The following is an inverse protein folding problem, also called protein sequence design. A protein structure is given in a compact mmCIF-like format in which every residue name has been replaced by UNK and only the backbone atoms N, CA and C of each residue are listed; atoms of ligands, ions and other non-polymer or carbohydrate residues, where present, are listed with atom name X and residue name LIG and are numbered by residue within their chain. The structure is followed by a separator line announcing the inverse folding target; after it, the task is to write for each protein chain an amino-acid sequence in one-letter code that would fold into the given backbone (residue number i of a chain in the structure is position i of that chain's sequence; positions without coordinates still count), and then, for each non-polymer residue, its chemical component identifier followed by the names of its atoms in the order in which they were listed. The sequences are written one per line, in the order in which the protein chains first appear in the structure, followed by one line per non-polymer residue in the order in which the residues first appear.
data_IF_566664886133
#
_entry.id   IF_566664886133
#
_cell.length_a   1.000
_cell.length_b   1.000
_cell.length_c   1.000
_cell.angle_alpha   90.00
_cell.angle_beta   90.00
_cell.angle_gamma   90.00
#
_symmetry.space_group_name_H-M   'P 1'
#
loop_
_entity.id
_entity.type
_entity.pdbx_description
1 polymer ?
#
# COMPACT_ATOMS: atom_id res chain seq x y z
N UNK A 1 -6.25 2.19 1.33
CA UNK A 1 -5.85 1.58 1.96
C UNK A 1 -7.00 0.34 2.48
N UNK A 2 -8.22 0.03 2.60
CA UNK A 2 -9.17 -1.12 2.31
C UNK A 2 -9.05 -1.49 3.93
N UNK A 3 -8.51 -1.31 4.82
CA UNK A 3 -8.78 -1.25 6.65
C UNK A 3 -7.67 -2.50 6.55
N UNK A 4 -6.94 -2.99 5.66
CA UNK A 4 -6.06 -4.73 5.96
C UNK A 4 -5.19 -4.50 6.86
N UNK A 5 -4.22 -3.12 7.11
CA UNK A 5 -3.50 -2.84 8.01
C UNK A 5 -3.94 -2.05 8.73
N UNK A 6 -3.70 -1.46 10.10
CA UNK A 6 -4.11 -0.63 10.94
C UNK A 6 -3.43 -0.75 12.07
N UNK A 7 -2.57 0.71 12.25
CA UNK A 7 -1.95 1.23 13.49
C UNK A 7 -2.19 0.54 14.83
N UNK A 8 -1.59 -0.19 15.45
CA UNK A 8 -2.23 -0.09 17.04
C UNK A 8 -2.49 1.07 17.74
N UNK A 9 -1.59 2.13 17.61
CA UNK A 9 -1.73 3.24 17.97
C UNK A 9 -2.50 3.79 17.01
N UNK A 10 -3.51 4.94 16.99
CA UNK A 10 -4.18 5.69 16.00
C UNK A 10 -3.71 7.00 16.23
N UNK A 11 -2.78 7.60 16.63
CA UNK A 11 -1.92 8.51 17.00
C UNK A 11 -1.23 8.75 16.07
N UNK A 12 -0.52 7.75 15.36
CA UNK A 12 0.45 7.19 14.11
C UNK A 12 -0.45 8.00 12.86
N UNK A 13 -1.58 8.18 12.67
CA UNK A 13 -2.21 8.51 11.76
C UNK A 13 -2.29 10.35 11.43
N UNK A 14 -1.85 10.95 12.91
CA UNK A 14 -2.82 12.21 13.05
C UNK A 14 -1.28 13.05 13.03
N UNK A 15 -0.17 12.88 12.88
CA UNK A 15 1.25 13.53 12.50
C UNK A 15 1.95 12.70 11.54
N UNK A 16 2.43 13.83 10.58
CA UNK A 16 4.11 13.66 9.52
C UNK A 16 4.99 12.68 10.52
N UNK A 17 5.06 11.43 10.19
CA UNK A 17 6.48 10.26 10.13
C UNK A 17 7.40 10.42 9.54
N UNK A 18 8.82 10.43 10.18
CA UNK A 18 9.96 10.43 9.52
C UNK A 18 9.90 9.18 8.58
N UNK A 19 10.43 9.09 7.59
CA UNK A 19 10.39 7.96 6.35
C UNK A 19 11.41 6.26 6.71
N UNK A 20 11.90 6.83 7.72
CA UNK A 20 12.97 5.60 8.26
C UNK A 20 12.37 5.44 9.92
N UNK A 21 11.57 6.16 10.50
CA UNK A 21 10.59 5.68 11.60
C UNK A 21 10.24 4.32 11.56
N UNK A 22 10.40 3.59 12.52
CA UNK A 22 9.63 2.37 12.73
C UNK A 22 8.34 2.11 12.52
N UNK A 23 7.02 2.82 12.69
CA UNK A 23 6.30 2.87 11.84
C UNK A 23 5.92 2.64 10.36
N UNK A 24 6.30 3.56 10.29
CA UNK A 24 6.55 3.72 8.76
C UNK A 24 7.31 2.38 7.73
N UNK A 25 8.89 2.12 8.37
CA UNK A 25 9.23 0.96 7.85
C UNK A 25 8.18 -0.52 8.64
N UNK A 26 7.96 -0.25 9.18
CA UNK A 26 6.52 -1.58 9.53
C UNK A 26 5.88 -1.75 8.74
N UNK A 27 5.10 -0.44 8.13
CA UNK A 27 4.09 -0.20 7.48
C UNK A 27 4.15 -0.81 6.00
N UNK A 28 5.50 -0.19 5.95
CA UNK A 28 5.69 -0.73 4.31
C UNK A 28 6.40 -2.19 4.09
N UNK A 29 6.80 -3.04 5.02
CA UNK A 29 6.61 -3.93 5.46
C UNK A 29 5.91 -5.04 5.56
N UNK A 30 4.88 -4.78 6.03
CA UNK A 30 3.65 -5.31 6.29
C UNK A 30 3.26 -5.18 5.00
N UNK A 31 2.83 -4.18 3.99
CA UNK A 31 2.00 -4.06 2.79
C UNK A 31 3.18 -5.29 1.67
N UNK A 32 4.72 -4.92 1.58
CA UNK A 32 5.10 -6.27 0.67
C UNK A 32 4.84 -7.47 1.22
N UNK A 33 4.78 -8.06 2.59
CA UNK A 33 3.95 -9.16 3.30
C UNK A 33 2.96 -9.83 2.33
N UNK A 34 2.35 -8.63 2.21
CA UNK A 34 0.72 -8.83 1.28
C UNK A 34 0.58 -8.30 0.17
N UNK A 35 2.03 -8.49 -0.69
CA UNK A 35 1.63 -8.88 -1.95
C UNK A 35 1.66 -9.84 -2.42
N UNK A 36 2.31 -11.02 -1.82
CA UNK A 36 2.25 -12.24 -2.19
C UNK A 36 1.08 -12.74 -2.32
N UNK A 37 0.26 -12.69 -0.84
CA UNK A 37 -1.09 -12.93 -0.86
C UNK A 37 -2.18 -12.59 -1.84
N UNK A 38 -1.89 -11.08 -2.01
CA UNK A 38 -2.65 -10.62 -3.23
C UNK A 38 -2.44 -10.69 -4.45
N UNK A 39 -1.53 -11.07 -4.75
CA UNK A 39 -0.99 -11.45 -6.20
C UNK A 39 -1.48 -12.81 -6.59
N UNK A 40 -1.77 -13.94 -5.19
CA UNK A 40 -2.46 -15.22 -5.19
C UNK A 40 -4.06 -14.82 -5.37
N UNK A 41 -4.53 -14.04 -4.70
CA UNK A 41 -6.30 -13.98 -4.94
C UNK A 41 -6.53 -13.25 -5.94
N UNK A 42 -6.15 -12.41 -6.89
CA UNK A 42 -5.98 -11.97 -8.05
C UNK A 42 -5.97 -12.66 -9.26
N UNK A 43 -4.82 -13.27 -9.09
CA UNK A 43 -4.70 -14.56 -9.98
C UNK A 43 -6.16 -15.60 -10.60
N UNK A 44 -6.14 -15.76 -9.00
CA UNK A 44 -7.01 -17.21 -9.02
C UNK A 44 -8.86 -16.18 -9.12
N UNK A 45 -9.06 -15.32 -9.01
CA UNK A 45 -9.96 -14.66 -9.45
C UNK A 45 -10.08 -13.86 -11.09
N UNK A 46 -9.21 -13.95 -11.57
CA UNK A 46 -8.68 -13.68 -13.31
C UNK A 46 -8.67 -15.10 -13.53
N UNK A 47 -8.52 -16.08 -12.78
CA UNK A 47 -8.30 -17.38 -13.64
C UNK A 47 -6.71 -17.58 -14.83
N UNK A 48 -5.89 -17.10 -13.89
CA UNK A 48 -4.43 -16.76 -14.89
C UNK A 48 -3.49 -17.49 -13.57
N UNK A 49 -2.39 -17.57 -14.53
CA UNK A 49 -1.19 -18.35 -13.81
C UNK A 49 0.28 -17.58 -13.46
N UNK A 50 1.26 -17.73 -12.85
CA UNK A 50 2.08 -16.57 -11.78
C UNK A 50 2.80 -15.90 -13.39
N UNK A 51 2.99 -16.88 -14.78
CA UNK A 51 3.60 -16.01 -15.39
C UNK A 51 3.05 -15.79 -16.86
N UNK A 52 1.16 -15.55 -16.50
CA UNK A 52 0.77 -14.40 -17.09
C UNK A 52 0.04 -13.24 -16.35
N UNK A 53 -0.23 -13.78 -15.13
CA UNK A 53 0.00 -12.73 -14.50
C UNK A 53 1.37 -12.34 -13.09
N UNK A 54 2.36 -11.96 -13.74
CA UNK A 54 3.87 -12.07 -12.90
C UNK A 54 3.35 -10.83 -11.22
N UNK A 55 4.14 -10.79 -10.52
CA UNK A 55 3.61 -9.65 -9.24
C UNK A 55 3.94 -8.40 -9.68
N UNK A 56 4.66 -8.05 -10.73
CA UNK A 56 5.22 -6.54 -11.42
C UNK A 56 3.66 -6.12 -12.11
N UNK A 57 2.94 -7.05 -12.67
CA UNK A 57 1.62 -6.32 -12.97
C UNK A 57 0.84 -6.11 -11.95
N UNK A 58 0.69 -7.16 -11.05
CA UNK A 58 -0.07 -6.45 -9.23
C UNK A 58 0.61 -5.31 -8.87
N UNK A 59 2.08 -4.95 -8.66
CA UNK A 59 2.48 -3.58 -8.57
C UNK A 59 2.15 -2.29 -9.00
N UNK A 60 1.87 -2.43 -10.76
CA UNK A 60 1.78 -1.47 -11.27
C UNK A 60 0.16 -1.09 -11.62
N UNK A 61 -0.23 -2.16 -11.72
CA UNK A 61 -1.95 -1.26 -12.09
C UNK A 61 -2.27 -1.49 -10.09
N UNK A 62 -2.36 -2.53 -9.54
CA UNK A 62 -2.95 -2.89 -8.05
C UNK A 62 -2.72 -1.82 -7.49
N UNK A 63 -0.75 -1.43 -6.69
CA UNK A 63 -0.48 -0.69 -6.02
C UNK A 63 -0.87 0.85 -5.64
N UNK A 64 -0.11 1.07 -6.75
CA UNK A 64 -0.02 2.31 -7.80
C UNK A 64 -0.93 2.86 -8.29
N UNK A 65 -2.43 2.15 -9.39
CA UNK A 65 -2.98 3.20 -9.78
C UNK A 65 -3.82 3.11 -8.95
N UNK A 66 -4.83 1.65 -8.64
CA UNK A 66 -5.93 1.67 -8.06
C UNK A 66 -5.78 2.29 -6.53
N UNK A 67 -4.56 2.32 -6.00
CA UNK A 67 -4.19 2.48 -4.95
C UNK A 67 -4.71 3.75 -4.45
N UNK A 68 -4.11 4.65 -5.71
CA UNK A 68 -4.15 6.23 -6.25
C UNK A 68 -5.64 6.91 -6.21
N UNK A 69 -6.46 6.05 -6.49
CA UNK A 69 -7.80 6.23 -6.83
C UNK A 69 -8.59 5.63 -5.93
N UNK A 70 -8.53 4.30 -5.21
CA UNK A 70 -9.44 4.34 -3.44
C UNK A 70 -8.80 5.16 -2.51
N UNK A 71 -7.30 5.88 -2.44
CA UNK A 71 -7.26 7.06 -1.72
C UNK A 71 -7.95 8.87 -1.92
N UNK A 72 -8.29 8.93 -3.49
CA UNK A 72 -9.18 9.90 -3.65
C UNK A 72 -10.60 9.42 -3.32
N UNK A 73 -11.05 8.32 -3.32
CA UNK A 73 -12.50 7.98 -3.48
C UNK A 73 -12.58 8.12 -1.34
N UNK A 74 -11.56 7.78 -1.01
CA UNK A 74 -11.84 7.66 0.69
C UNK A 74 -11.15 9.30 1.12
N UNK A 75 -10.32 10.22 0.74
CA UNK A 75 -9.70 10.92 1.23
C UNK A 75 -9.80 12.08 0.58
N UNK A 76 -10.48 13.15 0.49
CA UNK A 76 -10.51 14.30 -0.45
C UNK A 76 -9.38 15.06 -0.74
N UNK A 77 -8.42 14.90 -0.31
CA UNK A 77 -7.27 15.40 -0.82
C UNK A 77 -6.29 14.09 -1.23
N UNK A 78 -6.67 12.99 -1.54
CA UNK A 78 -5.75 11.92 -1.94
C UNK A 78 -5.09 11.46 -1.32
N UNK A 79 -4.35 11.66 -0.04
CA UNK A 79 -3.29 11.33 0.63
C UNK A 79 -3.56 9.73 1.09
N UNK A 80 -2.16 9.28 1.31
CA UNK A 80 -1.40 7.99 1.83
C UNK A 80 -2.07 7.72 3.33
N UNK A 81 -2.43 6.90 3.62
CA UNK A 81 -3.18 6.42 5.20
C UNK A 81 -2.37 7.04 6.30
N UNK A 82 -0.84 7.16 5.86
CA UNK A 82 0.37 7.42 6.72
C UNK A 82 0.95 8.82 5.93
N UNK A 83 1.03 10.06 6.34
CA UNK A 83 1.95 11.20 6.40
C UNK A 83 3.00 10.73 6.35
N UNK A 84 4.17 10.67 5.58
CA UNK A 84 5.72 10.83 5.92
C UNK A 84 6.01 12.07 5.13
N UNK A 85 7.02 12.31 5.91
CA UNK A 85 8.14 13.21 5.60
C UNK A 85 8.62 13.13 4.63
N UNK A 86 8.90 13.46 3.25
CA UNK A 86 9.74 12.99 1.96
C UNK A 86 9.80 14.45 1.47
N UNK A 87 11.45 14.31 1.16
CA UNK A 87 11.94 15.91 0.22
C UNK A 87 11.74 15.17 -1.17
N UNK A 88 11.47 14.18 -1.35
CA UNK A 88 11.32 13.38 -3.29
C UNK A 88 12.65 12.37 -3.15
N UNK A 89 13.31 12.21 -2.24
CA UNK A 89 14.42 11.07 -2.61
C UNK A 89 14.20 9.80 -1.80
N UNK A 90 12.76 9.69 -1.27
CA UNK A 90 12.48 8.53 -0.96
C UNK A 90 11.08 8.22 -1.41
N UNK A 91 10.97 7.08 -1.93
CA UNK A 91 9.95 6.47 -2.56
C UNK A 91 9.30 5.38 -1.50
#
# INVERSE_FOLDING_TARGET
DCGIIEPRDPALLRRPLDALSEPVVEWRALTVALLDRLASGVRERLGKTAEEFPLARVLEGGSWAAGREIARERRPDGSPPLTVISDGTLF
#
